data_IF_108501166908
#
_entry.id   IF_108501166908
#
_cell.length_a   1.000
_cell.length_b   1.000
_cell.length_c   1.000
_cell.angle_alpha   90.00
_cell.angle_beta   90.00
_cell.angle_gamma   90.00
#
_symmetry.space_group_name_H-M   'P 1'
#
loop_
_entity.id
_entity.type
_entity.pdbx_description
1 polymer ?
#
# COMPACT_ATOMS: atom_id res chain seq x y z
N UNK A 1 -18.50 -1.19 -13.45
CA UNK A 1 -17.28 -1.49 -14.48
C UNK A 1 -16.51 -2.57 -13.55
N UNK A 2 -16.49 -3.91 -13.82
CA UNK A 2 -16.45 -4.41 -12.71
C UNK A 2 -15.41 -5.51 -13.31
N UNK A 3 -15.31 -5.62 -14.62
CA UNK A 3 -14.50 -6.07 -15.57
C UNK A 3 -13.22 -5.26 -14.72
N UNK A 4 -12.89 -4.46 -15.01
CA UNK A 4 -11.85 -3.92 -14.59
C UNK A 4 -11.18 -3.86 -12.96
N UNK A 5 -12.17 -3.94 -12.27
CA UNK A 5 -12.00 -4.55 -11.10
C UNK A 5 -11.39 -5.52 -10.40
N UNK A 6 -11.95 -7.05 -11.64
CA UNK A 6 -11.40 -7.94 -11.37
C UNK A 6 -10.19 -8.33 -12.06
N UNK A 7 -9.70 -7.64 -12.97
CA UNK A 7 -8.52 -7.94 -13.59
C UNK A 7 -7.46 -6.77 -12.60
N UNK A 8 -8.19 -6.10 -12.36
CA UNK A 8 -7.02 -5.48 -11.11
C UNK A 8 -6.76 -6.82 -9.55
N UNK A 9 -7.97 -6.96 -9.61
CA UNK A 9 -7.68 -8.04 -8.37
C UNK A 9 -7.16 -9.40 -8.76
N UNK A 10 -7.53 -10.14 -9.65
CA UNK A 10 -5.97 -11.08 -10.28
C UNK A 10 -4.48 -10.74 -10.15
N UNK A 11 -4.45 -9.30 -10.80
CA UNK A 11 -3.03 -8.82 -10.41
C UNK A 11 -2.48 -8.47 -8.64
N UNK A 12 -3.21 -8.15 -8.22
CA UNK A 12 -3.69 -8.31 -6.65
C UNK A 12 -3.29 -9.51 -6.11
N UNK A 13 -3.96 -10.76 -6.28
CA UNK A 13 -4.31 -11.81 -6.03
C UNK A 13 -2.81 -12.89 -6.44
N UNK A 14 -2.29 -12.16 -7.61
CA UNK A 14 -1.11 -13.53 -7.90
C UNK A 14 0.48 -12.45 -6.72
N UNK A 15 0.31 -11.62 -5.73
CA UNK A 15 1.02 -11.29 -5.20
C UNK A 15 1.29 -12.05 -3.87
N UNK A 16 2.80 -12.30 -3.13
CA UNK A 16 2.83 -12.72 -2.42
C UNK A 16 2.17 -12.12 -1.13
N UNK A 17 2.19 -12.96 0.17
CA UNK A 17 1.55 -12.05 1.27
C UNK A 17 1.82 -10.58 1.87
N UNK A 18 3.33 -10.63 1.98
CA UNK A 18 3.60 -9.45 1.91
C UNK A 18 3.74 -8.45 1.38
N UNK A 19 4.01 -8.44 -0.26
CA UNK A 19 3.55 -7.88 -1.51
C UNK A 19 2.04 -7.09 -0.94
N UNK A 20 1.34 -8.04 -0.96
CA UNK A 20 -0.06 -7.60 -0.51
C UNK A 20 -0.48 -7.12 0.32
N UNK A 21 0.68 -6.97 1.38
CA UNK A 21 0.64 -6.34 3.00
C UNK A 21 1.26 -4.92 2.09
N UNK A 22 2.17 -4.58 1.88
CA UNK A 22 2.65 -3.44 1.42
C UNK A 22 1.69 -2.81 0.30
N UNK A 23 0.88 -3.38 -0.63
CA UNK A 23 0.19 -3.02 -1.77
C UNK A 23 -1.10 -2.12 -0.86
N UNK A 24 -1.48 -3.01 0.32
CA UNK A 24 -2.73 -2.13 0.87
C UNK A 24 -2.62 -0.83 2.10
N UNK A 25 -1.10 -0.67 2.39
CA UNK A 25 -0.43 0.00 3.11
C UNK A 25 -0.33 1.54 2.17
N UNK A 26 0.04 0.98 1.16
CA UNK A 26 0.24 2.27 -0.15
C UNK A 26 -1.03 3.11 -0.58
N UNK A 27 -1.71 1.92 -0.68
CA UNK A 27 -3.31 2.61 -1.01
C UNK A 27 -3.67 3.29 0.15
N UNK A 28 -3.55 2.83 1.42
CA UNK A 28 -4.73 3.65 2.21
C UNK A 28 -3.72 4.66 3.06
N UNK A 29 -2.40 4.85 2.77
CA UNK A 29 -1.74 5.77 3.77
C UNK A 29 -0.64 6.55 3.19
N UNK A 30 -0.12 5.81 2.05
CA UNK A 30 1.40 6.47 1.34
C UNK A 30 1.08 7.59 -0.18
N UNK A 31 0.11 6.73 -0.81
CA UNK A 31 -0.03 7.66 -1.87
C UNK A 31 0.26 9.13 -1.85
N UNK A 32 0.95 9.78 -2.57
CA UNK A 32 1.89 11.04 -3.16
C UNK A 32 2.96 11.26 -1.96
N UNK A 33 3.17 10.35 -1.03
CA UNK A 33 4.25 10.08 -0.60
C UNK A 33 5.94 10.26 -0.96
N UNK A 34 6.65 11.07 -0.27
CA UNK A 34 8.14 10.40 -0.90
C UNK A 34 8.57 9.19 -0.90
N UNK A 35 9.54 8.79 -1.54
CA UNK A 35 9.90 7.24 -1.73
C UNK A 35 10.67 7.18 -0.58
N UNK A 36 11.40 7.88 -0.06
CA UNK A 36 12.50 7.55 1.28
C UNK A 36 11.44 7.49 2.18
N UNK A 37 10.54 8.55 2.81
CA UNK A 37 9.79 8.31 3.92
C UNK A 37 9.24 7.13 4.00
N UNK A 38 8.80 6.44 2.69
CA UNK A 38 7.95 5.33 2.44
C UNK A 38 9.05 4.40 2.45
N UNK A 39 9.99 4.36 2.08
CA UNK A 39 11.27 3.08 1.85
C UNK A 39 11.43 3.02 3.77
N UNK A 40 11.64 3.38 4.44
CA UNK A 40 12.02 4.10 6.05
C UNK A 40 10.94 3.28 6.35
N UNK A 41 9.60 3.90 6.53
CA UNK A 41 8.80 3.20 7.25
C UNK A 41 8.23 2.13 6.84
N UNK A 42 8.49 1.25 5.86
CA UNK A 42 8.12 0.30 5.32
C UNK A 42 9.66 -1.24 5.70
N UNK A 43 10.54 -0.37 5.75
CA UNK A 43 11.67 -0.59 6.51
C UNK A 43 11.41 -1.28 7.88
N UNK A 44 11.10 -0.44 8.66
CA UNK A 44 10.54 -1.06 9.81
C UNK A 44 9.89 -2.07 9.98
N UNK A 45 8.58 -1.65 8.74
CA UNK A 45 7.26 -2.79 9.45
C UNK A 45 7.56 -4.62 8.47
N UNK A 46 9.03 -4.24 7.58
CA UNK A 46 8.56 -5.61 6.44
C UNK A 46 10.25 -5.88 6.55
N UNK A 47 11.00 -5.06 6.99
CA UNK A 47 12.65 -5.50 7.03
C UNK A 47 13.28 -4.82 5.82
N UNK A 48 14.29 -5.37 5.78
CA UNK A 48 15.35 -4.77 4.67
C UNK A 48 14.99 -5.24 3.23
N UNK A 49 13.26 -5.39 3.33
CA UNK A 49 13.27 -5.82 1.87
C UNK A 49 11.87 -4.89 1.01
N UNK A 50 12.20 -3.92 1.37
CA UNK A 50 11.21 -2.58 1.04
C UNK A 50 11.37 -2.32 -0.49
N UNK A 51 12.95 -2.75 -1.25
CA UNK A 51 12.59 -2.22 -2.74
C UNK A 51 12.54 -3.95 -3.28
N UNK A 52 12.39 -4.66 -2.68
CA UNK A 52 12.27 -5.89 -3.33
C UNK A 52 10.56 -6.00 -3.65
N UNK A 53 9.75 -5.68 -2.53
CA UNK A 53 8.53 -5.51 -2.27
C UNK A 53 7.56 -4.47 -3.70
N UNK A 54 8.26 -3.85 -3.48
CA UNK A 54 7.72 -1.84 -4.43
C UNK A 54 8.04 -2.78 -5.71
N UNK A 55 9.32 -3.15 -6.06
CA UNK A 55 9.72 -3.69 -7.31
C UNK A 55 8.67 -3.98 -7.75
N UNK A 56 8.04 -5.94 -7.38
CA UNK A 56 7.23 -6.18 -7.70
C UNK A 56 6.05 -5.55 -7.84
N UNK A 57 4.97 -4.31 -7.27
CA UNK A 57 4.45 -3.38 -7.22
C UNK A 57 4.83 -3.07 -8.50
N UNK A 58 5.58 -2.42 -8.95
CA UNK A 58 6.17 -1.96 -10.07
C UNK A 58 6.04 -2.55 -11.34
N UNK A 59 6.43 -4.02 -11.05
CA UNK A 59 6.17 -5.22 -12.32
C UNK A 59 4.88 -5.26 -12.56
N UNK A 60 4.22 -4.99 -11.60
CA UNK A 60 2.76 -5.26 -12.30
C UNK A 60 2.49 -4.18 -12.42
N UNK A 61 2.58 -3.26 -12.63
CA UNK A 61 1.77 -1.86 -12.59
C UNK A 61 1.01 -1.37 -12.05
N UNK A 62 1.12 -1.84 -10.40
CA UNK A 62 0.00 -1.86 -9.68
C UNK A 62 0.43 -0.19 -8.68
N UNK A 63 1.88 0.09 -8.72
CA UNK A 63 2.06 1.28 -7.85
C UNK A 63 3.49 1.93 -8.86
N UNK A 64 3.20 2.78 -8.98
CA UNK A 64 4.46 3.88 -9.84
C UNK A 64 5.62 4.99 -8.89
N UNK A 65 6.61 4.72 -8.91
CA UNK A 65 7.75 6.38 -8.46
C UNK A 65 8.21 7.32 -9.68
N UNK A 66 6.96 8.29 -9.03
CA UNK A 66 7.10 9.24 -10.06
C UNK A 66 7.88 9.84 -10.43
N UNK A 67 8.94 10.70 -11.60
CA UNK A 67 10.21 11.34 -11.33
C UNK A 67 10.32 12.66 -10.28
N UNK A 68 9.40 12.84 -9.36
CA UNK A 68 9.76 13.82 -8.56
C UNK A 68 9.86 12.64 -7.06
N UNK A 69 10.30 11.48 -7.23
CA UNK A 69 10.69 10.71 -6.11
C UNK A 69 9.41 10.35 -5.08
N UNK A 70 8.22 10.35 -5.49
CA UNK A 70 7.09 9.97 -5.23
C UNK A 70 5.95 9.04 -5.41
N UNK A 71 5.26 8.14 -4.45
CA UNK A 71 4.91 6.63 -4.51
C UNK A 71 3.42 7.36 -5.26
N UNK A 72 3.24 6.92 -6.73
CA UNK A 72 2.10 7.21 -7.30
C UNK A 72 1.04 5.45 -6.98
N UNK A 73 0.04 5.86 -7.25
CA UNK A 73 -1.48 4.71 -7.32
C UNK A 73 -2.40 5.73 -8.05
N UNK A 74 -2.99 4.60 -9.42
CA UNK A 74 -3.79 4.96 -10.05
C UNK A 74 -5.19 4.97 -9.42
N UNK A 75 -6.24 5.69 -8.95
CA UNK A 75 -7.18 6.47 -8.44
C UNK A 75 -8.28 4.78 -8.40
N UNK A 76 -8.63 4.19 -8.84
CA UNK A 76 -9.23 2.97 -9.42
C UNK A 76 -8.34 1.82 -8.98
N UNK A 77 -7.16 1.66 -8.78
CA UNK A 77 -6.29 0.33 -8.27
C UNK A 77 -5.77 1.10 -6.37
N UNK A 78 -6.19 1.95 -6.40
CA UNK A 78 -5.88 2.43 -4.63
C UNK A 78 -7.98 2.30 -4.05
N UNK A 79 -8.59 2.84 -4.64
CA UNK A 79 -10.28 2.66 -5.08
C UNK A 79 -10.50 0.98 -4.21
N UNK A 80 -9.49 -0.10 -5.19
CA UNK A 80 -9.52 -1.32 -4.81
C UNK A 80 -8.85 -1.86 -3.81
N UNK A 81 -7.75 -1.27 -3.67
CA UNK A 81 -7.22 -2.08 -2.60
C UNK A 81 -8.00 -1.50 -0.97
N UNK A 82 -8.53 -0.41 -1.10
CA UNK A 82 -8.98 0.18 0.25
C UNK A 82 -10.63 -0.34 0.18
N UNK A 83 -10.98 -1.14 -0.68
CA UNK A 83 -12.37 -1.84 -0.74
C UNK A 83 -11.98 -3.23 -0.19
N UNK A 84 -10.43 -3.71 -0.50
CA UNK A 84 -9.90 -4.92 0.55
C UNK A 84 -10.27 -4.98 1.56
N UNK A 85 -9.41 -3.64 1.94
CA UNK A 85 -9.04 -3.71 3.07
C UNK A 85 -10.56 -3.49 4.17
N UNK A 86 -11.22 -3.03 3.63
CA UNK A 86 -12.83 -2.26 4.16
C UNK A 86 -13.29 -3.92 4.71
N UNK A 87 -13.11 -4.81 3.30
CA UNK A 87 -13.82 -6.29 3.63
C UNK A 87 -13.02 -7.16 4.86
N UNK A 88 -11.66 -7.19 4.57
CA UNK A 88 -10.85 -7.48 5.80
C UNK A 88 -11.24 -7.36 7.24
N UNK A 89 -11.82 -6.25 7.67
CA UNK A 89 -12.07 -5.89 8.79
C UNK A 89 -13.55 -4.93 8.74
N UNK A 90 -14.80 -6.05 8.89
CA UNK A 90 -16.53 -5.16 8.68
C UNK A 90 -16.36 -4.67 9.91
N UNK A 91 -15.99 -5.65 10.90
CA UNK A 91 -16.25 -5.00 12.00
C UNK A 91 -15.87 -3.33 12.88
N UNK A 92 -15.35 -3.10 12.04
CA UNK A 92 -14.65 -1.53 12.26
C UNK A 92 -14.15 -0.87 11.34
N UNK A 93 -15.01 0.07 10.52
CA UNK A 93 -14.31 0.45 8.96
C UNK A 93 -13.54 1.89 9.70
N UNK A 94 -13.55 2.20 10.58
CA UNK A 94 -12.21 2.97 11.08
C UNK A 94 -11.22 2.24 11.70
N UNK A 95 -10.91 1.41 11.76
CA UNK A 95 -9.86 0.59 12.83
C UNK A 95 -9.57 -0.60 12.34
N UNK A 96 -9.54 -0.41 10.70
CA UNK A 96 -7.97 -1.23 10.55
C UNK A 96 -6.69 -1.22 11.51
N UNK A 97 -6.51 -2.78 11.57
CA UNK A 97 -5.29 -2.49 12.65
C UNK A 97 -4.21 -2.63 12.05
N UNK A 98 -4.05 -2.56 11.19
CA UNK A 98 -3.00 -1.83 10.29
C UNK A 98 -3.19 -0.51 9.95
N UNK A 99 -4.01 0.17 10.07
CA UNK A 99 -3.99 1.49 10.05
C UNK A 99 -3.85 2.19 11.37
N UNK A 100 -4.37 1.45 12.17
CA UNK A 100 -3.53 1.87 13.78
C UNK A 100 -2.10 1.83 14.02
N UNK A 101 -1.62 0.43 13.39
CA UNK A 101 -0.44 0.04 13.43
C UNK A 101 0.50 1.17 12.63
N UNK A 102 0.21 1.63 11.67
CA UNK A 102 1.03 2.35 10.29
C UNK A 102 0.43 4.12 10.73
N UNK A 103 -0.82 4.89 11.44
CA UNK A 103 -1.10 6.32 12.14
C UNK A 103 -0.02 6.10 13.10
N UNK A 104 0.50 5.17 14.57
CA UNK A 104 1.13 5.41 15.46
C UNK A 104 2.33 5.15 14.66
N UNK A 105 2.49 4.46 13.82
CA UNK A 105 4.01 4.72 13.35
C UNK A 105 4.95 6.18 12.65
N UNK A 106 3.53 6.65 11.63
CA UNK A 106 3.77 7.73 11.36
C UNK A 106 3.63 9.13 12.06
N UNK A 107 2.79 8.85 13.22
CA UNK A 107 3.02 9.94 14.35
C UNK A 107 4.00 10.13 15.04
N UNK A 108 4.81 8.83 15.08
CA UNK A 108 6.43 9.08 15.59
C UNK A 108 7.48 9.36 14.91
N UNK A 109 6.92 9.58 13.55
CA UNK A 109 8.00 10.18 12.45
C UNK A 109 7.69 11.56 12.18
N UNK A 110 6.73 12.33 12.34
CA UNK A 110 5.91 13.37 12.50
C UNK A 110 6.78 14.45 13.59
N UNK A 111 6.49 13.54 14.95
CA UNK A 111 7.01 14.45 16.13
C UNK A 111 8.45 14.29 16.37
N UNK A 112 9.16 13.23 15.56
CA UNK A 112 11.00 13.53 15.75
C UNK A 112 11.05 14.69 14.62
#
# INVERSE_FOLDING_TARGET
SDEIQEILKVSFDALGEEQKNVFLDIACCFKGYEWTEVDNILRDLYGNCTKHHIGVLVEKSLVKVSCCDTVEMHDMIQDMGREIERQRSPEEPGKCKRLFKIEIICLDFLIS
#
